data_IF_978510893727
#
_entry.id   IF_978510893727
#
_cell.length_a   1.000
_cell.length_b   1.000
_cell.length_c   1.000
_cell.angle_alpha   90.00
_cell.angle_beta   90.00
_cell.angle_gamma   90.00
#
_symmetry.space_group_name_H-M   'P 1'
#
loop_
_entity.id
_entity.type
_entity.pdbx_description
1 polymer ?
#
# COMPACT_ATOMS: atom_id res chain seq x y z
N UNK A 1 21.83 -16.20 68.01
CA UNK A 1 21.74 -17.22 67.11
C UNK A 1 20.73 -17.19 66.20
N UNK A 2 19.55 -17.47 66.79
CA UNK A 2 18.04 -17.40 65.91
C UNK A 2 18.08 -15.96 65.47
N UNK A 3 18.11 -14.81 66.24
CA UNK A 3 17.96 -13.21 65.29
C UNK A 3 18.23 -12.54 64.13
N UNK A 4 19.77 -13.36 64.29
CA UNK A 4 20.22 -12.68 63.09
C UNK A 4 20.07 -13.58 61.55
N UNK A 5 19.08 -14.20 61.67
CA UNK A 5 19.21 -15.39 60.71
C UNK A 5 17.60 -15.12 60.32
N UNK A 6 16.50 -13.90 61.21
CA UNK A 6 15.09 -13.64 61.05
C UNK A 6 15.41 -12.41 60.12
N UNK A 7 16.17 -11.81 60.69
CA UNK A 7 16.95 -10.26 60.42
C UNK A 7 17.28 -9.93 58.91
N UNK A 8 18.13 -11.56 58.37
CA UNK A 8 18.44 -11.89 56.86
C UNK A 8 17.51 -12.12 55.80
N UNK A 9 16.68 -12.97 56.28
CA UNK A 9 15.06 -13.13 55.47
C UNK A 9 14.69 -11.81 55.11
N UNK A 10 14.05 -10.98 56.32
CA UNK A 10 13.49 -9.29 55.96
C UNK A 10 14.41 -8.58 55.26
N UNK A 11 15.37 -8.77 54.81
CA UNK A 11 16.27 -8.00 53.78
C UNK A 11 15.88 -8.49 52.29
N UNK A 12 15.91 -9.71 52.20
CA UNK A 12 15.64 -10.03 50.53
C UNK A 12 14.52 -10.41 49.88
N UNK A 13 12.98 -9.78 51.19
CA UNK A 13 11.80 -9.60 50.65
C UNK A 13 11.46 -8.13 50.10
N UNK A 14 12.57 -7.37 50.21
CA UNK A 14 12.70 -6.06 50.22
C UNK A 14 13.21 -5.49 48.50
N UNK A 15 13.92 -6.38 47.84
CA UNK A 15 14.94 -6.38 46.77
C UNK A 15 13.93 -6.46 45.41
N UNK A 16 12.75 -6.78 45.42
CA UNK A 16 11.78 -7.21 44.26
C UNK A 16 10.84 -6.06 43.31
N UNK A 17 10.91 -4.84 43.19
CA UNK A 17 10.04 -4.18 42.76
C UNK A 17 10.54 -4.09 41.41
N UNK A 18 9.82 -5.23 40.60
CA UNK A 18 10.12 -5.99 39.12
C UNK A 18 9.36 -4.67 38.47
N UNK A 19 10.07 -3.71 37.59
CA UNK A 19 9.37 -2.57 36.68
C UNK A 19 9.20 -2.91 35.49
N UNK A 20 8.44 -3.55 35.23
CA UNK A 20 8.18 -3.80 33.68
C UNK A 20 7.96 -2.90 32.42
N UNK A 21 8.59 -2.81 31.47
CA UNK A 21 8.45 -1.43 30.88
C UNK A 21 7.50 -1.19 30.21
N UNK A 22 7.39 0.21 30.16
CA UNK A 22 5.60 0.73 30.08
C UNK A 22 6.14 1.11 28.41
N UNK A 23 4.79 0.24 27.53
CA UNK A 23 4.79 1.22 26.14
C UNK A 23 4.64 2.30 26.10
N UNK A 24 5.45 2.99 24.77
CA UNK A 24 5.10 4.35 24.93
C UNK A 24 5.61 3.98 23.34
N UNK A 25 4.64 5.67 23.21
CA UNK A 25 4.54 5.51 21.65
C UNK A 25 5.42 5.99 20.68
N UNK A 26 5.33 6.07 19.68
CA UNK A 26 6.39 6.52 18.38
C UNK A 26 6.20 8.06 18.65
N UNK A 27 6.86 8.92 17.84
CA UNK A 27 6.73 10.43 17.41
C UNK A 27 6.21 10.36 16.82
N UNK A 28 5.73 11.99 16.70
CA UNK A 28 4.50 12.28 15.66
C UNK A 28 5.31 12.33 14.29
N UNK A 29 4.82 11.56 13.23
CA UNK A 29 5.35 11.23 11.71
C UNK A 29 4.03 11.38 10.94
N UNK A 30 4.40 11.96 9.54
CA UNK A 30 3.37 12.21 8.49
C UNK A 30 3.86 10.98 7.38
N UNK A 31 2.81 10.75 7.13
CA UNK A 31 2.71 9.26 5.97
C UNK A 31 1.88 9.43 4.43
N UNK A 32 2.86 9.66 3.52
CA UNK A 32 2.10 9.94 2.11
C UNK A 32 0.86 9.17 1.85
N UNK A 33 -0.09 9.15 1.61
CA UNK A 33 -1.64 8.38 0.58
C UNK A 33 -1.47 8.01 -0.67
N UNK A 34 -2.02 7.47 -1.38
CA UNK A 34 -1.98 6.42 -2.82
C UNK A 34 -3.70 6.86 -2.53
N UNK A 35 -3.92 7.88 -3.49
CA UNK A 35 -5.57 8.72 -3.82
C UNK A 35 -5.91 8.34 -4.94
N UNK A 36 -4.96 8.12 -6.30
CA UNK A 36 -5.15 8.39 -7.45
C UNK A 36 -3.86 7.63 -8.23
N UNK A 37 -4.06 7.36 -9.45
CA UNK A 37 -3.35 6.85 -9.90
C UNK A 37 -2.26 7.80 -10.76
N UNK A 38 -2.58 8.28 -10.57
CA UNK A 38 -1.21 9.70 -10.75
C UNK A 38 -0.43 9.45 -9.59
N UNK A 39 -0.33 8.91 -8.24
CA UNK A 39 0.62 8.44 -7.55
C UNK A 39 1.44 7.60 -7.69
N UNK A 40 0.85 6.95 -8.32
CA UNK A 40 1.50 5.45 -8.68
C UNK A 40 2.64 5.76 -10.20
N UNK A 41 2.32 7.03 -10.30
CA UNK A 41 3.11 7.19 -11.43
C UNK A 41 4.61 7.74 -10.92
N UNK A 42 4.30 8.49 -9.42
CA UNK A 42 5.27 9.40 -9.30
C UNK A 42 6.15 8.56 -8.50
N UNK A 43 5.55 7.43 -7.41
CA UNK A 43 5.87 6.25 -6.45
C UNK A 43 7.04 5.70 -7.77
N UNK A 44 6.84 5.14 -9.15
CA UNK A 44 7.40 4.65 -10.28
C UNK A 44 8.70 5.41 -10.52
N UNK A 45 8.32 6.57 -10.63
CA UNK A 45 9.56 7.54 -11.38
C UNK A 45 10.73 7.29 -10.06
N UNK A 46 9.84 7.65 -8.53
CA UNK A 46 10.84 7.86 -8.04
C UNK A 46 11.83 6.08 -7.71
N UNK A 47 11.12 5.12 -7.53
CA UNK A 47 12.15 4.03 -8.07
C UNK A 47 12.64 3.71 -8.87
N UNK A 48 12.65 4.45 -10.34
CA UNK A 48 13.33 4.34 -11.14
C UNK A 48 14.43 5.11 -11.27
N UNK A 49 14.35 6.20 -10.39
CA UNK A 49 15.44 6.85 -10.04
C UNK A 49 16.57 6.38 -9.33
N UNK A 50 15.74 5.84 -8.39
CA UNK A 50 16.44 5.16 -6.85
C UNK A 50 17.41 3.98 -8.01
N UNK A 51 16.79 3.14 -8.67
CA UNK A 51 17.37 2.26 -9.44
C UNK A 51 18.59 2.45 -10.21
N UNK A 52 18.59 3.66 -11.10
CA UNK A 52 19.15 4.21 -11.90
C UNK A 52 20.25 4.90 -10.94
N UNK A 53 19.98 5.54 -10.08
CA UNK A 53 21.37 6.29 -9.11
C UNK A 53 21.78 4.92 -8.53
N UNK A 54 21.42 3.56 -8.07
CA UNK A 54 22.16 2.55 -7.54
C UNK A 54 23.03 2.11 -8.58
N UNK A 55 22.59 1.47 -9.91
CA UNK A 55 23.52 1.11 -10.86
C UNK A 55 24.41 1.82 -11.49
N UNK A 56 24.52 3.33 -10.92
CA UNK A 56 25.87 4.08 -11.38
C UNK A 56 26.81 3.71 -10.16
N UNK A 57 26.31 3.77 -8.71
CA UNK A 57 26.89 3.70 -7.55
C UNK A 57 27.92 2.42 -7.56
N UNK A 58 26.86 1.33 -7.56
CA UNK A 58 27.57 -0.11 -8.11
C UNK A 58 28.10 -0.57 -9.37
N UNK A 59 28.77 0.73 -10.05
CA UNK A 59 29.75 0.21 -11.34
C UNK A 59 28.84 -0.56 -12.29
N UNK A 60 27.07 -0.61 -12.33
CA UNK A 60 26.67 -0.95 -13.07
C UNK A 60 25.89 -0.29 -14.41
N UNK A 61 26.33 0.84 -15.14
CA UNK A 61 25.45 1.79 -15.64
C UNK A 61 24.83 1.86 -17.14
N UNK A 62 25.74 0.90 -17.63
CA UNK A 62 25.08 0.50 -18.76
C UNK A 62 24.49 -1.26 -18.51
N UNK A 63 24.35 -2.09 -17.13
CA UNK A 63 23.50 -3.26 -17.34
C UNK A 63 22.04 -3.15 -17.27
N UNK A 64 21.36 -3.47 -18.43
CA UNK A 64 20.45 -3.80 -18.53
C UNK A 64 19.71 -4.51 -17.45
N UNK A 65 17.81 -3.96 -16.99
CA UNK A 65 17.35 -4.57 -16.32
C UNK A 65 16.57 -5.17 -16.41
N UNK A 66 15.86 -6.13 -15.78
CA UNK A 66 14.37 -7.15 -15.75
C UNK A 66 13.49 -7.08 -14.62
N UNK A 67 12.45 -6.50 -14.85
CA UNK A 67 11.73 -5.81 -13.66
C UNK A 67 10.49 -7.19 -13.69
N UNK A 68 10.54 -8.13 -12.51
CA UNK A 68 9.58 -9.08 -12.04
C UNK A 68 9.02 -8.78 -10.90
N UNK A 69 7.12 -9.24 -10.99
CA UNK A 69 6.56 -8.78 -10.07
C UNK A 69 6.77 -10.54 -9.32
N UNK A 70 6.62 -9.78 -7.92
CA UNK A 70 6.74 -11.06 -6.68
C UNK A 70 5.61 -11.17 -6.04
N UNK A 71 5.11 -12.45 -5.75
CA UNK A 71 3.38 -12.47 -4.67
C UNK A 71 4.15 -13.87 -3.77
N UNK A 72 4.18 -13.19 -2.52
CA UNK A 72 4.41 -13.98 -1.29
C UNK A 72 6.04 -13.48 -0.97
N UNK A 73 6.29 -15.37 -2.00
CA UNK A 73 7.89 -14.93 -1.26
C UNK A 73 8.89 -14.17 -2.52
N UNK A 74 9.71 -13.67 -2.09
CA UNK A 74 10.61 -12.79 -3.56
C UNK A 74 11.52 -13.61 -4.42
N UNK A 75 11.40 -15.11 -4.48
CA UNK A 75 11.37 -16.09 -5.37
C UNK A 75 10.58 -16.57 -6.32
N UNK A 76 9.01 -16.53 -5.37
CA UNK A 76 8.25 -16.67 -6.39
C UNK A 76 7.38 -15.50 -7.54
N UNK A 77 7.71 -15.99 -8.62
CA UNK A 77 6.72 -14.95 -9.27
C UNK A 77 5.42 -14.86 -9.31
N UNK A 78 5.20 -14.16 -9.64
CA UNK A 78 3.64 -13.82 -9.55
C UNK A 78 2.90 -14.21 -11.00
N UNK A 79 1.73 -15.25 -11.08
CA UNK A 79 1.40 -15.34 -12.50
C UNK A 79 0.64 -14.42 -12.81
N UNK A 80 0.18 -14.94 -14.34
CA UNK A 80 -0.76 -13.83 -14.78
C UNK A 80 -1.95 -13.87 -14.06
N UNK A 81 -2.93 -13.19 -13.83
CA UNK A 81 -4.06 -13.07 -12.99
C UNK A 81 -3.58 -13.07 -11.26
N UNK A 82 -3.20 -13.59 -11.32
CA UNK A 82 -2.70 -13.45 -9.62
C UNK A 82 -2.32 -12.14 -8.93
N UNK A 83 -1.47 -10.91 -9.82
CA UNK A 83 -1.33 -9.76 -9.32
C UNK A 83 -2.93 -9.15 -9.28
N UNK A 84 -2.54 -7.91 -7.96
CA UNK A 84 -3.44 -6.72 -8.12
C UNK A 84 -3.38 -6.19 -9.17
N UNK A 85 -4.38 -5.10 -9.47
CA UNK A 85 -4.35 -3.82 -10.34
C UNK A 85 -3.47 -3.15 -10.42
N UNK A 86 -2.78 -2.77 -9.50
CA UNK A 86 -1.97 -1.79 -8.71
C UNK A 86 -0.63 -2.50 -9.37
N UNK A 87 -0.29 -3.95 -8.84
CA UNK A 87 0.53 -3.88 -8.60
C UNK A 87 1.34 -4.23 -10.51
N UNK A 88 0.11 -4.55 -11.70
CA UNK A 88 0.21 -4.46 -12.89
C UNK A 88 0.02 -3.31 -13.74
N UNK A 89 -0.16 -2.45 -13.17
CA UNK A 89 -0.08 -0.90 -13.70
C UNK A 89 1.19 -0.65 -13.14
N UNK A 90 2.10 -0.45 -11.63
CA UNK A 90 3.06 -0.29 -11.27
C UNK A 90 4.44 -0.88 -12.27
N UNK A 91 4.51 -2.15 -12.15
CA UNK A 91 5.33 -2.63 -13.61
C UNK A 91 5.70 -1.83 -14.53
N UNK A 92 4.41 -1.69 -15.69
CA UNK A 92 4.65 -0.91 -16.75
C UNK A 92 4.93 0.46 -16.67
N UNK A 93 4.39 1.28 -15.78
CA UNK A 93 4.66 2.54 -15.09
C UNK A 93 6.13 2.52 -14.93
N UNK A 94 6.52 1.60 -13.84
CA UNK A 94 8.19 1.54 -13.59
C UNK A 94 8.92 1.21 -14.80
N UNK A 95 8.79 0.24 -15.58
CA UNK A 95 9.31 0.07 -17.26
C UNK A 95 9.75 1.31 -17.77
N UNK A 96 8.36 2.13 -18.06
CA UNK A 96 8.63 3.58 -18.70
C UNK A 96 9.31 4.34 -18.34
N UNK A 97 9.44 4.45 -16.78
CA UNK A 97 10.07 5.21 -16.28
C UNK A 97 11.75 4.98 -16.02
N UNK A 98 12.22 3.67 -15.82
CA UNK A 98 13.20 3.05 -16.49
C UNK A 98 14.00 3.29 -17.69
N UNK A 99 13.09 3.30 -18.83
CA UNK A 99 13.29 3.98 -19.89
C UNK A 99 13.54 5.42 -20.18
N UNK A 100 12.60 5.94 -19.58
CA UNK A 100 12.69 7.56 -19.49
C UNK A 100 14.08 8.07 -18.85
N UNK A 101 14.70 7.49 -17.92
CA UNK A 101 15.81 7.37 -16.92
C UNK A 101 17.21 7.18 -17.50
N UNK A 102 17.04 6.54 -19.09
CA UNK A 102 18.10 5.77 -19.88
C UNK A 102 18.22 4.61 -19.48
N UNK A 103 17.44 3.95 -18.63
CA UNK A 103 17.60 2.37 -17.86
C UNK A 103 17.58 1.12 -19.16
N UNK A 104 19.02 0.53 -19.69
CA UNK A 104 18.20 -0.54 -20.90
C UNK A 104 17.35 -1.24 -20.04
N UNK A 105 16.76 -2.03 -20.38
CA UNK A 105 15.32 -2.52 -19.45
C UNK A 105 15.32 -3.94 -20.92
N UNK A 106 15.13 -5.37 -20.19
CA UNK A 106 14.91 -6.22 -21.38
C UNK A 106 13.53 -6.85 -21.01
N UNK A 107 12.89 -7.63 -21.99
CA UNK A 107 11.47 -8.37 -21.45
C UNK A 107 11.39 -9.61 -20.80
N UNK A 108 12.56 -10.21 -21.22
CA UNK A 108 12.83 -11.54 -20.90
C UNK A 108 14.06 -11.20 -19.79
N UNK A 109 14.27 -12.45 -18.87
CA UNK A 109 15.62 -12.62 -17.64
C UNK A 109 16.75 -12.98 -18.47
N UNK A 110 17.97 -12.61 -18.11
CA UNK A 110 18.89 -12.67 -19.20
C UNK A 110 20.00 -12.90 -17.93
N UNK A 111 21.24 -13.51 -17.93
CA UNK A 111 22.72 -13.86 -17.36
C UNK A 111 23.04 -12.58 -17.43
N UNK A 112 22.98 -11.56 -17.85
CA UNK A 112 23.64 -10.78 -18.17
C UNK A 112 23.04 -9.15 -17.57
N UNK A 113 21.68 -9.35 -17.14
CA UNK A 113 20.68 -8.57 -16.23
C UNK A 113 20.54 -8.40 -15.15
N UNK A 114 20.25 -7.31 -14.57
CA UNK A 114 20.01 -7.19 -13.06
C UNK A 114 18.65 -7.23 -12.62
N UNK A 115 18.37 -8.23 -12.10
CA UNK A 115 16.37 -8.60 -11.76
C UNK A 115 16.11 -7.49 -10.58
N UNK A 116 15.12 -7.10 -10.92
CA UNK A 116 14.46 -5.82 -10.05
C UNK A 116 13.14 -6.86 -9.22
N UNK A 117 13.13 -7.04 -8.66
CA UNK A 117 12.32 -7.26 -7.78
C UNK A 117 11.17 -6.42 -7.20
N UNK A 118 9.64 -6.54 -7.37
CA UNK A 118 8.89 -5.67 -6.38
C UNK A 118 7.77 -6.49 -6.00
N UNK A 119 7.14 -6.38 -4.94
CA UNK A 119 6.43 -7.07 -4.03
C UNK A 119 5.75 -6.14 -4.01
N UNK A 120 3.91 -6.10 -3.62
CA UNK A 120 2.94 -5.21 -3.07
C UNK A 120 2.36 -6.32 -1.77
N UNK A 121 1.99 -5.43 -0.69
CA UNK A 121 1.51 -6.05 0.32
C UNK A 121 0.35 -5.23 1.14
N UNK A 122 -0.50 -5.25 1.02
CA UNK A 122 -1.73 -4.76 2.21
C UNK A 122 -1.57 -5.50 3.10
N UNK A 123 -2.42 -4.65 4.21
CA UNK A 123 -2.26 -4.36 5.55
C UNK A 123 -3.73 -3.90 6.20
N UNK A 124 -4.18 -4.16 6.62
CA UNK A 124 -5.64 -3.85 7.22
C UNK A 124 -5.48 -3.67 8.59
N UNK A 125 -5.67 -2.43 9.08
CA UNK A 125 -5.81 -2.19 10.18
C UNK A 125 -6.98 -2.25 11.41
N UNK A 126 -7.49 -3.05 12.38
CA UNK A 126 -8.67 -3.40 12.73
C UNK A 126 -8.87 -2.45 14.05
N UNK A 127 -8.62 -1.61 14.38
CA UNK A 127 -8.38 -0.75 15.71
C UNK A 127 -8.69 0.22 14.83
N UNK A 128 -9.84 0.98 15.46
CA UNK A 128 -10.53 2.75 15.29
C UNK A 128 -9.39 3.31 15.91
N UNK A 129 -8.27 3.78 14.50
CA UNK A 129 -7.16 5.10 14.82
C UNK A 129 -7.78 6.29 14.96
N UNK A 130 -7.68 6.90 16.09
CA UNK A 130 -7.94 8.60 16.35
C UNK A 130 -6.77 8.76 15.69
N UNK A 131 -7.22 9.62 14.40
CA UNK A 131 -6.07 10.56 13.92
C UNK A 131 -5.59 11.79 14.49
N UNK A 132 -4.53 12.12 15.10
CA UNK A 132 -3.87 12.28 15.82
C UNK A 132 -3.69 13.97 15.19
N UNK A 133 -4.28 14.40 15.32
CA UNK A 133 -4.19 16.28 14.75
C UNK A 133 -2.37 16.41 14.97
N UNK A 134 -2.36 17.57 14.59
CA UNK A 134 -0.88 18.29 15.03
C UNK A 134 -0.74 18.43 16.52
N UNK A 135 0.17 18.16 17.09
CA UNK A 135 0.07 18.85 18.59
C UNK A 135 0.29 19.95 18.77
N UNK A 136 -0.57 20.93 19.81
CA UNK A 136 -1.06 22.28 19.35
C UNK A 136 -2.45 22.91 18.24
N UNK A 137 -3.11 21.90 17.57
CA UNK A 137 -3.55 22.69 16.56
C UNK A 137 -5.06 22.86 17.79
N UNK A 138 -5.40 21.53 18.52
CA UNK A 138 -7.13 21.53 19.22
C UNK A 138 -6.76 22.47 20.46
N UNK A 139 -5.53 23.16 20.65
CA UNK A 139 -5.04 23.44 21.94
C UNK A 139 -5.80 25.34 21.17
N UNK A 140 -5.17 25.31 19.73
CA UNK A 140 -4.96 26.45 18.84
C UNK A 140 -6.65 26.82 18.32
N UNK A 141 -7.08 25.74 18.20
CA UNK A 141 -8.86 26.01 17.94
C UNK A 141 -9.50 26.40 19.26
N UNK A 142 -8.94 25.60 20.41
CA UNK A 142 -10.05 26.26 21.74
C UNK A 142 -9.96 27.38 22.37
N UNK A 143 -8.17 27.78 22.03
CA UNK A 143 -8.33 29.32 21.85
C UNK A 143 -8.66 30.58 21.36
N UNK A 144 -8.84 30.07 19.88
CA UNK A 144 -9.67 30.91 18.68
C UNK A 144 -10.80 30.65 18.89
N UNK A 145 -11.78 30.05 19.48
CA UNK A 145 -12.88 30.01 19.67
C UNK A 145 -13.56 30.46 20.88
N UNK A 146 -12.47 30.32 21.82
CA UNK A 146 -12.76 31.50 23.16
C UNK A 146 -12.59 32.98 23.03
N UNK A 147 -11.83 33.10 21.83
CA UNK A 147 -11.56 34.72 21.62
C UNK A 147 -12.55 35.04 19.94
N UNK A 148 -12.73 34.16 19.70
CA UNK A 148 -14.48 34.49 18.56
C UNK A 148 -15.68 34.73 19.11
N UNK A 149 -15.80 34.25 20.44
CA UNK A 149 -17.02 34.20 20.92
C UNK A 149 -17.91 35.79 20.86
N UNK A 150 -17.18 36.46 21.33
CA UNK A 150 -17.19 37.79 21.49
C UNK A 150 -16.84 38.82 19.91
N UNK A 151 -16.86 37.84 19.29
CA UNK A 151 -16.24 38.89 17.99
C UNK A 151 -17.71 38.99 17.06
N UNK A 152 -17.78 39.99 16.02
CA UNK A 152 -18.48 40.23 15.04
C UNK A 152 -18.55 39.11 14.30
N UNK A 153 -19.99 38.90 13.57
CA UNK A 153 -20.39 37.90 13.32
C UNK A 153 -19.57 37.60 11.71
N UNK A 154 -18.88 38.18 10.94
CA UNK A 154 -18.34 38.56 9.80
C UNK A 154 -16.98 37.37 9.97
N UNK A 155 -15.78 37.36 11.22
CA UNK A 155 -15.02 36.61 11.90
C UNK A 155 -15.67 35.07 12.42
N UNK A 156 -17.13 34.89 12.96
CA UNK A 156 -17.66 34.21 13.22
C UNK A 156 -17.37 32.87 12.05
N UNK A 157 -18.10 33.62 10.24
CA UNK A 157 -18.71 32.78 9.78
C UNK A 157 -17.29 32.78 9.02
N UNK A 158 -16.28 33.01 8.85
CA UNK A 158 -14.81 32.74 8.68
C UNK A 158 -13.99 32.06 9.37
N UNK A 159 -14.23 31.78 10.44
CA UNK A 159 -13.92 30.87 11.21
C UNK A 159 -14.68 29.37 11.70
N UNK A 160 -16.43 29.86 11.13
CA UNK A 160 -17.05 28.56 10.78
C UNK A 160 -16.75 28.16 9.62
N UNK A 161 -16.00 28.36 8.52
CA UNK A 161 -15.64 28.02 7.60
C UNK A 161 -14.44 27.10 7.36
N UNK A 162 -13.34 27.79 8.00
CA UNK A 162 -12.22 27.05 8.39
C UNK A 162 -12.18 26.05 9.27
N UNK A 163 -13.22 25.95 10.10
CA UNK A 163 -13.79 24.62 11.16
C UNK A 163 -14.19 23.46 10.36
N UNK A 164 -15.12 23.69 8.94
CA UNK A 164 -15.51 23.21 8.18
C UNK A 164 -14.48 22.41 7.12
N UNK A 165 -13.54 23.27 6.88
CA UNK A 165 -12.00 22.85 5.82
C UNK A 165 -11.56 21.80 6.82
N UNK A 166 -10.77 22.13 7.84
CA UNK A 166 -10.25 21.46 8.84
C UNK A 166 -10.72 20.06 8.93
N UNK A 167 -12.67 19.48 9.13
CA UNK A 167 -13.03 18.86 9.24
C UNK A 167 -12.87 17.91 8.35
N UNK A 168 -13.51 18.42 6.89
CA UNK A 168 -13.21 18.23 5.70
C UNK A 168 -11.85 17.05 5.45
N UNK A 169 -10.85 17.79 5.68
CA UNK A 169 -9.09 17.53 5.60
C UNK A 169 -8.85 16.25 6.61
N UNK A 170 -9.61 16.49 7.56
CA UNK A 170 -9.16 14.98 8.92
C UNK A 170 -10.46 14.07 8.39
N UNK A 171 -11.29 14.36 7.64
CA UNK A 171 -12.03 13.14 6.84
C UNK A 171 -11.11 12.38 5.71
N UNK A 172 -10.82 13.21 4.77
CA UNK A 172 -9.98 12.59 3.62
C UNK A 172 -8.40 11.68 4.43
N UNK A 173 -7.79 11.92 5.61
CA UNK A 173 -6.41 11.59 6.03
C UNK A 173 -6.93 10.13 6.58
N UNK A 174 -8.15 9.99 7.44
CA UNK A 174 -8.67 8.65 8.01
C UNK A 174 -8.56 7.55 6.84
N UNK A 175 -7.82 6.35 7.05
CA UNK A 175 -7.96 5.32 6.46
C UNK A 175 -7.46 3.89 7.58
N UNK A 176 -7.84 2.87 7.24
CA UNK A 176 -7.84 1.60 7.69
C UNK A 176 -6.51 0.79 7.10
N UNK A 177 -6.19 1.32 6.04
CA UNK A 177 -5.87 0.58 5.16
C UNK A 177 -3.69 1.06 4.83
N UNK A 178 -3.23 0.48 4.96
CA UNK A 178 -1.85 0.96 4.39
C UNK A 178 -1.17 -0.57 3.32
N UNK A 179 -0.24 0.19 1.75
CA UNK A 179 0.37 -1.04 1.20
C UNK A 179 1.87 -0.44 1.51
N UNK A 180 2.39 -1.64 1.50
CA UNK A 180 4.07 -1.77 1.48
C UNK A 180 3.84 -2.33 0.27
N UNK A 181 5.19 -1.53 0.05
CA UNK A 181 6.07 -1.69 -1.53
C UNK A 181 7.47 -2.18 -1.59
N UNK A 182 7.91 -3.40 -2.05
CA UNK A 182 9.25 -3.52 -1.28
C UNK A 182 9.46 -3.54 -2.90
N UNK A 183 10.77 -3.06 -2.94
CA UNK A 183 11.77 -3.07 -4.58
C UNK A 183 13.25 -3.45 -4.14
N UNK A 184 14.01 -4.42 -4.77
CA UNK A 184 14.95 -5.36 -4.51
C UNK A 184 15.93 -5.21 -6.06
N UNK A 185 17.28 -5.11 -5.71
CA UNK A 185 17.66 -4.96 -7.04
C UNK A 185 18.11 -6.46 -6.68
N UNK A 186 18.77 -7.96 -7.30
CA UNK A 186 19.28 -9.04 -7.35
C UNK A 186 20.14 -8.92 -8.49
N UNK A 187 21.67 -9.24 -8.15
CA UNK A 187 22.50 -10.11 -8.65
C UNK A 187 23.56 -11.22 -8.09
N UNK A 188 23.18 -12.12 -8.50
CA UNK A 188 24.39 -13.30 -8.21
C UNK A 188 24.22 -13.56 -6.83
N UNK A 189 23.00 -13.89 -6.91
CA UNK A 189 22.26 -14.02 -5.17
C UNK A 189 22.59 -12.75 -4.56
N UNK A 190 22.72 -11.52 -4.32
CA UNK A 190 23.13 -10.75 -3.54
C UNK A 190 22.29 -9.37 -3.87
N UNK A 191 21.78 -8.73 -2.70
CA UNK A 191 21.00 -7.86 -2.74
C UNK A 191 21.99 -6.59 -3.37
N UNK A 192 21.87 -5.62 -4.45
CA UNK A 192 22.51 -4.52 -4.91
C UNK A 192 21.46 -3.40 -4.41
N UNK A 193 20.17 -3.31 -3.94
CA UNK A 193 19.38 -2.37 -3.31
C UNK A 193 18.47 -3.34 -2.65
N UNK A 194 17.65 -2.90 -1.71
CA UNK A 194 16.41 -3.37 -1.06
C UNK A 194 15.76 -1.73 -0.71
N UNK A 195 14.66 -1.60 -0.72
CA UNK A 195 13.37 -0.52 -0.06
C UNK A 195 12.58 -1.01 0.51
N UNK A 196 11.58 -0.40 0.89
CA UNK A 196 10.57 -0.83 1.44
C UNK A 196 9.33 0.03 2.10
N UNK A 197 8.94 0.90 1.01
CA UNK A 197 7.78 2.25 0.95
C UNK A 197 6.78 2.00 1.40
N UNK A 198 5.89 2.54 2.20
CA UNK A 198 4.96 2.84 3.56
C UNK A 198 3.83 3.30 2.87
N UNK A 199 2.76 3.29 2.42
CA UNK A 199 2.09 4.15 1.86
C UNK A 199 0.28 4.15 2.58
N UNK A 200 -0.39 4.80 3.23
CA UNK A 200 -2.01 4.74 3.51
C UNK A 200 -2.62 4.72 2.20
N UNK A 201 -3.84 4.06 1.84
CA UNK A 201 -4.40 4.27 0.98
C UNK A 201 -6.01 4.36 0.79
N UNK A 202 -6.95 4.50 0.54
CA UNK A 202 -8.64 4.68 0.94
C UNK A 202 -8.88 3.19 0.79
N UNK A 203 -9.57 3.08 1.83
CA UNK A 203 -10.09 1.67 2.42
C UNK A 203 -11.13 1.43 0.86
N UNK A 204 -11.95 2.42 0.35
CA UNK A 204 -12.49 2.24 -0.55
C UNK A 204 -11.70 1.43 -2.08
N UNK A 205 -10.45 1.43 -1.87
CA UNK A 205 -9.32 1.24 -3.31
C UNK A 205 -9.22 -0.03 -2.61
N UNK A 206 -8.73 -0.31 -1.68
CA UNK A 206 -7.90 -1.77 -1.16
C UNK A 206 -8.14 -2.76 -1.94
N UNK A 207 -8.89 -3.29 -2.79
CA UNK A 207 -9.62 -4.05 -3.65
C UNK A 207 -8.54 -3.88 -5.01
N UNK A 208 -7.66 -3.03 -5.33
CA UNK A 208 -6.75 -2.18 -5.99
C UNK A 208 -5.26 -3.36 -5.95
N UNK A 209 -4.90 -3.22 -4.65
CA UNK A 209 -4.09 -3.43 -4.06
C UNK A 209 -3.45 -5.27 -3.43
N UNK A 210 -4.79 -5.76 -3.39
CA UNK A 210 -4.78 -7.44 -2.75
C UNK A 210 -4.68 -8.36 -4.36
N UNK A 211 -3.62 -8.65 -4.24
CA UNK A 211 -3.40 -9.56 -4.84
C UNK A 211 -3.92 -11.11 -4.38
N UNK A 212 -4.57 -11.92 -5.62
CA UNK A 212 -5.17 -13.07 -5.12
C UNK A 212 -4.29 -14.32 -5.00
N UNK A 213 -3.87 -14.29 -3.94
CA UNK A 213 -3.31 -15.52 -3.71
C UNK A 213 -4.02 -16.80 -3.68
N UNK A 214 -4.48 -17.46 -4.60
CA UNK A 214 -5.29 -19.07 -4.89
C UNK A 214 -4.07 -19.75 -3.63
N UNK A 215 -4.54 -19.64 -2.47
CA UNK A 215 -4.78 -20.84 -1.78
C UNK A 215 -5.37 -21.91 -2.33
N UNK A 216 -4.42 -22.77 -2.82
CA UNK A 216 -4.96 -23.98 -2.99
C UNK A 216 -5.57 -24.83 -2.09
N UNK A 217 -6.57 -24.42 -1.29
CA UNK A 217 -6.95 -25.12 -0.27
C UNK A 217 -6.81 -26.79 -1.57
N UNK A 218 -5.96 -27.63 -1.11
CA UNK A 218 -6.23 -28.90 -1.53
C UNK A 218 -7.17 -29.64 -1.82
N UNK A 219 -8.23 -29.62 -2.02
CA UNK A 219 -9.34 -30.99 -2.09
C UNK A 219 -8.66 -31.83 -2.22
N UNK A 220 -8.19 -32.66 -0.71
CA UNK A 220 -7.66 -33.78 -0.30
C UNK A 220 -8.52 -34.72 -1.49
N UNK A 221 -8.29 -35.64 -2.37
CA UNK A 221 -9.15 -36.60 -2.53
C UNK A 221 -8.91 -37.67 -1.56
N UNK A 222 -10.25 -37.41 -0.96
CA UNK A 222 -10.36 -39.05 -0.08
C UNK A 222 -10.55 -39.96 -0.53
N UNK A 223 -9.66 -41.20 -1.41
CA UNK A 223 -9.51 -42.25 -1.56
C UNK A 223 -9.86 -42.57 -0.19
N UNK A 224 -11.34 -43.66 -0.12
CA UNK A 224 -11.38 -44.52 0.70
C UNK A 224 -11.46 -45.88 0.38
N UNK A 225 -10.62 -46.79 0.76
CA UNK A 225 -10.57 -48.00 -0.11
C UNK A 225 -12.11 -48.25 -0.83
N UNK A 226 -11.66 -49.32 -1.98
CA UNK A 226 -12.57 -50.20 -2.46
C UNK A 226 -13.28 -50.91 -1.09
N UNK A 227 -15.23 -50.56 -1.85
CA UNK A 227 -16.16 -51.63 -1.39
C UNK A 227 -17.03 -51.44 -2.08
N UNK A 228 -17.41 -52.80 -2.94
CA UNK A 228 -18.60 -53.29 -3.48
C UNK A 228 -20.12 -52.90 -2.97
N UNK A 229 -20.59 -52.36 -4.35
CA UNK A 229 -22.16 -51.88 -4.75
C UNK A 229 -22.60 -51.72 -5.88
N UNK A 230 -23.28 -52.40 -6.86
CA UNK A 230 -24.04 -52.01 -7.70
C UNK A 230 -25.35 -51.70 -7.04
N UNK A 231 -25.93 -50.74 -7.25
CA UNK A 231 -27.42 -50.77 -8.09
C UNK A 231 -27.82 -49.16 -9.16
N UNK A 232 -28.70 -49.61 -9.97
CA UNK A 232 -29.58 -48.94 -10.48
C UNK A 232 -29.67 -47.53 -11.17
N UNK A 233 -29.51 -47.66 -12.74
CA UNK A 233 -30.51 -46.87 -13.85
C UNK A 233 -31.55 -46.57 -13.50
N UNK A 234 -32.31 -45.15 -13.34
CA UNK A 234 -32.88 -44.96 -13.76
C UNK A 234 -33.23 -43.66 -14.32
N UNK A 235 -33.79 -43.02 -15.09
CA UNK A 235 -33.72 -42.83 -16.82
C UNK A 235 -35.20 -41.53 -16.38
N UNK A 236 -34.53 -40.35 -17.08
CA UNK A 236 -35.07 -39.17 -17.63
C UNK A 236 -36.57 -38.39 -16.84
N UNK A 237 -37.03 -37.25 -16.98
CA UNK A 237 -36.45 -35.93 -17.60
C UNK A 237 -36.73 -34.61 -17.01
N UNK A 238 -35.90 -33.62 -17.29
CA UNK A 238 -36.28 -32.40 -17.67
C UNK A 238 -37.48 -31.34 -16.81
N UNK A 239 -36.66 -30.05 -16.41
CA UNK A 239 -37.42 -29.12 -16.50
C UNK A 239 -36.61 -27.78 -16.79
N UNK A 240 -37.06 -27.05 -18.07
CA UNK A 240 -36.52 -26.35 -18.76
C UNK A 240 -37.04 -24.69 -18.50
N UNK A 241 -36.44 -23.63 -17.97
CA UNK A 241 -36.79 -22.39 -17.34
C UNK A 241 -35.90 -21.17 -17.98
N UNK A 242 -36.29 -20.17 -18.17
CA UNK A 242 -36.34 -19.39 -19.43
C UNK A 242 -35.13 -18.34 -19.29
N UNK A 243 -34.26 -18.02 -20.93
CA UNK A 243 -33.48 -17.30 -20.85
C UNK A 243 -34.10 -15.56 -20.76
N UNK A 244 -33.57 -15.03 -20.22
CA UNK A 244 -33.77 -13.41 -19.63
C UNK A 244 -32.83 -12.47 -20.56
N UNK A 245 -32.97 -12.16 -21.74
CA UNK A 245 -32.52 -11.19 -22.42
C UNK A 245 -31.57 -10.00 -21.65
N UNK A 246 -30.74 -9.45 -22.65
CA UNK A 246 -29.70 -8.91 -22.19
C UNK A 246 -29.87 -7.44 -23.04
N UNK A 247 -30.12 -6.17 -22.62
CA UNK A 247 -30.21 -4.65 -22.93
C UNK A 247 -28.97 -4.72 -23.68
N UNK A 248 -29.46 -4.23 -25.05
CA UNK A 248 -28.36 -3.60 -25.55
C UNK A 248 -27.43 -2.37 -25.23
N UNK A 249 -25.97 -2.61 -25.17
CA UNK A 249 -25.07 -1.10 -24.45
C UNK A 249 -24.97 -0.05 -25.81
N UNK A 250 -25.38 0.74 -25.72
CA UNK A 250 -25.13 2.32 -26.45
C UNK A 250 -24.40 2.48 -26.26
N UNK A 251 -23.19 2.51 -27.70
CA UNK A 251 -21.85 3.15 -27.36
C UNK A 251 -21.69 4.35 -28.05
N UNK A 252 -21.19 5.28 -26.95
CA UNK A 252 -21.10 7.00 -27.15
C UNK A 252 -20.15 6.81 -28.09
N UNK A 253 -19.81 7.59 -28.96
CA UNK A 253 -19.05 8.30 -30.34
C UNK A 253 -17.70 8.59 -29.82
N UNK A 254 -16.86 8.45 -30.25
CA UNK A 254 -15.11 9.18 -30.67
C UNK A 254 -15.16 9.97 -30.26
N UNK A 255 -14.26 10.83 -29.02
CA UNK A 255 -14.06 12.19 -28.57
C UNK A 255 -12.92 12.45 -29.69
N UNK A 256 -12.98 13.10 -30.77
CA UNK A 256 -11.36 13.64 -31.04
C UNK A 256 -10.80 14.57 -30.29
N UNK A 257 -9.33 14.25 -30.23
CA UNK A 257 -8.52 15.48 -29.37
C UNK A 257 -8.29 16.90 -29.86
N UNK A 258 -8.48 17.59 -29.22
CA UNK A 258 -8.44 18.98 -29.37
C UNK A 258 -6.62 19.90 -29.19
N UNK A 259 -6.32 20.49 -30.36
CA UNK A 259 -4.85 20.78 -29.78
C UNK A 259 -4.58 21.88 -28.84
N UNK A 260 -3.42 21.43 -28.14
CA UNK A 260 -2.55 22.50 -27.12
C UNK A 260 -2.23 23.47 -27.69
N UNK A 261 -2.94 24.35 -26.49
CA UNK A 261 -2.83 26.08 -26.82
C UNK A 261 -1.56 26.47 -25.91
N UNK A 262 -0.48 27.02 -26.79
CA UNK A 262 0.84 27.49 -25.87
C UNK A 262 0.35 28.39 -25.16
N UNK A 263 0.30 28.53 -24.29
CA UNK A 263 0.40 29.70 -23.06
C UNK A 263 2.14 30.10 -22.42
N UNK A 264 2.96 31.14 -23.24
CA UNK A 264 3.82 31.92 -23.01
C UNK A 264 3.47 32.38 -21.41
N UNK A 265 4.50 31.63 -20.40
CA UNK A 265 4.57 32.44 -18.83
C UNK A 265 4.91 33.39 -18.99
N UNK A 266 4.36 34.97 -18.79
CA UNK A 266 5.28 35.90 -18.71
C UNK A 266 5.45 35.90 -17.18
N UNK A 267 6.74 36.10 -16.67
CA UNK A 267 7.28 36.37 -15.50
C UNK A 267 7.16 38.42 -15.06
N UNK A 268 6.51 38.45 -13.87
CA UNK A 268 6.49 40.10 -13.47
C UNK A 268 7.81 39.75 -12.76
N UNK A 269 9.00 40.67 -12.98
CA UNK A 269 9.58 41.12 -12.14
C UNK A 269 8.86 42.34 -11.13
N UNK A 270 9.54 41.60 -9.97
CA UNK A 270 9.27 43.14 -8.52
C UNK A 270 10.03 42.19 -7.59
#
# INVERSE_FOLDING_TARGET
>A
MRIITLSCCFLLLLAGCARIPEPTGYQYTTQPKMQAAYHWVVLASDVANRINNQLVLSDYPRTPVYVRPTCGDEDTPCTAQENSTFSEAFRDLLITELVRFGVPVRKTPDEESITVHYKVQLVHHNAARLQTVRPGVMTAIATGIMVLRNAPWELQTIAGAGLLDFMNTAAVRSSSHEVIITTSMITKEQYLFRASDLYYINDADAGQYRDVAINEAAEIPLIGPEGTSEQNSAKRPGTMMPEKAVPETVIPTTIEPQPLIDEKVVIPEL
#
